data_IF_002928151393
#
_entry.id   IF_002928151393
#
_cell.length_a   1.000
_cell.length_b   1.000
_cell.length_c   1.000
_cell.angle_alpha   90.00
_cell.angle_beta   90.00
_cell.angle_gamma   90.00
#
_symmetry.space_group_name_H-M   'P 1'
#
loop_
_entity.id
_entity.type
_entity.pdbx_description
1 polymer ?
#
# COMPACT_ATOMS: atom_id res chain seq x y z
N UNK A 1 20.86 -37.37 -9.23
CA UNK A 1 21.45 -36.21 -9.85
C UNK A 1 20.20 -35.63 -10.71
N UNK A 2 19.64 -34.83 -10.12
CA UNK A 2 18.46 -33.78 -11.07
C UNK A 2 19.39 -32.61 -11.21
N UNK A 3 19.80 -32.15 -12.17
CA UNK A 3 19.87 -30.66 -12.11
C UNK A 3 18.98 -29.93 -12.98
N UNK A 4 18.36 -28.89 -12.32
CA UNK A 4 18.09 -27.80 -12.83
C UNK A 4 18.20 -25.86 -12.18
N UNK A 5 19.35 -25.76 -13.05
CA UNK A 5 19.77 -24.14 -12.40
C UNK A 5 18.10 -23.46 -12.39
N UNK A 6 17.75 -23.73 -13.39
CA UNK A 6 16.53 -23.10 -13.08
C UNK A 6 15.71 -22.86 -11.99
N UNK A 7 15.33 -24.23 -11.00
CA UNK A 7 15.00 -23.79 -9.07
C UNK A 7 15.20 -23.08 -8.37
N UNK A 8 16.86 -23.17 -8.48
CA UNK A 8 18.15 -22.25 -7.64
C UNK A 8 17.91 -21.11 -8.27
N UNK A 9 17.80 -20.61 -9.41
CA UNK A 9 17.58 -19.20 -9.97
C UNK A 9 16.01 -18.89 -9.29
N UNK A 10 15.21 -19.46 -9.41
CA UNK A 10 13.89 -18.91 -9.29
C UNK A 10 13.82 -18.90 -7.45
N UNK A 11 14.43 -19.95 -6.74
CA UNK A 11 14.56 -19.52 -4.99
C UNK A 11 15.51 -18.45 -4.89
N UNK A 12 16.05 -18.35 -5.48
CA UNK A 12 16.83 -17.12 -5.17
C UNK A 12 16.43 -15.82 -5.51
N UNK A 13 15.54 -15.32 -6.59
CA UNK A 13 15.16 -14.56 -6.98
C UNK A 13 13.70 -14.30 -5.98
N UNK A 14 12.90 -15.72 -5.78
CA UNK A 14 11.79 -15.07 -4.85
C UNK A 14 12.16 -14.53 -3.41
N UNK A 15 13.46 -15.49 -2.84
CA UNK A 15 14.08 -15.10 -1.58
C UNK A 15 14.22 -13.77 -1.69
N UNK A 16 14.59 -13.19 -2.75
CA UNK A 16 15.08 -11.44 -2.74
C UNK A 16 14.38 -10.43 -3.15
N UNK A 17 13.12 -11.00 -3.02
CA UNK A 17 12.33 -10.52 -3.26
C UNK A 17 11.52 -9.73 -2.22
N UNK A 18 11.02 -10.96 -2.00
CA UNK A 18 10.17 -11.73 -0.67
C UNK A 18 10.89 -10.71 0.76
N UNK A 19 12.14 -10.65 0.85
CA UNK A 19 12.92 -9.39 2.07
C UNK A 19 12.62 -8.05 1.96
N UNK A 20 12.60 -7.49 0.67
CA UNK A 20 12.63 -6.13 0.05
C UNK A 20 11.39 -5.64 0.47
N UNK A 21 10.11 -6.75 0.21
CA UNK A 21 9.09 -6.19 -0.08
C UNK A 21 8.20 -5.81 1.25
N UNK A 22 8.22 -6.58 2.45
CA UNK A 22 7.41 -6.57 3.62
C UNK A 22 8.16 -5.29 4.00
N UNK A 23 7.37 -4.08 4.10
CA UNK A 23 7.70 -3.10 5.30
C UNK A 23 6.60 -2.90 6.63
N UNK A 24 6.40 -3.84 6.63
CA UNK A 24 5.40 -4.50 8.23
C UNK A 24 6.70 -4.31 9.48
N UNK A 25 6.48 -3.23 10.51
CA UNK A 25 6.95 -2.58 11.17
C UNK A 25 6.75 -3.62 12.68
N UNK A 26 7.79 -4.51 13.24
CA UNK A 26 7.15 -5.33 14.77
C UNK A 26 7.64 -4.49 15.73
N UNK A 27 8.57 -3.20 15.81
CA UNK A 27 9.20 -2.54 16.68
C UNK A 27 8.78 -1.25 17.31
N UNK A 28 7.43 -1.40 16.80
CA UNK A 28 7.29 0.31 17.31
C UNK A 28 6.79 0.22 18.47
N UNK A 29 6.89 1.34 19.53
CA UNK A 29 6.15 2.06 20.61
C UNK A 29 4.96 2.06 21.11
N UNK A 30 4.55 2.19 21.94
CA UNK A 30 2.78 2.47 21.88
C UNK A 30 2.53 3.60 21.20
N UNK A 31 3.26 5.20 21.34
CA UNK A 31 3.30 5.86 21.06
C UNK A 31 3.50 6.29 19.65
N UNK A 32 4.06 5.62 18.89
CA UNK A 32 4.44 5.53 17.63
C UNK A 32 3.20 4.59 16.90
N UNK A 33 2.48 4.10 17.71
CA UNK A 33 1.43 3.14 17.18
C UNK A 33 -0.06 4.26 16.96
N UNK A 34 -0.23 4.79 17.93
CA UNK A 34 -0.96 5.85 18.34
C UNK A 34 -0.87 7.10 17.31
N UNK A 35 0.40 7.53 17.19
CA UNK A 35 0.70 8.72 16.20
C UNK A 35 0.28 8.09 14.49
N UNK A 36 0.94 6.85 14.54
CA UNK A 36 0.25 6.15 12.92
C UNK A 36 -0.87 5.80 12.57
N UNK A 37 -1.98 5.63 14.12
CA UNK A 37 -2.85 4.74 13.67
C UNK A 37 -3.61 6.67 13.40
N UNK A 38 -3.46 7.65 14.20
CA UNK A 38 -4.59 8.55 14.13
C UNK A 38 -4.32 9.73 12.68
N UNK A 39 -2.80 9.49 11.95
CA UNK A 39 -2.25 10.28 10.66
C UNK A 39 -3.10 9.59 9.71
N UNK A 40 -3.03 7.35 9.95
CA UNK A 40 -3.74 6.76 8.87
C UNK A 40 -4.72 7.13 8.62
N UNK A 41 -5.87 7.42 9.63
CA UNK A 41 -7.26 8.20 10.19
C UNK A 41 -7.53 8.95 8.78
N UNK A 42 -6.60 10.19 9.08
CA UNK A 42 -6.87 11.57 8.89
C UNK A 42 -6.64 11.48 7.06
N UNK A 43 -5.25 11.04 6.77
CA UNK A 43 -5.89 10.77 5.53
C UNK A 43 -6.81 9.76 4.44
N UNK A 44 -6.93 8.68 5.05
CA UNK A 44 -8.07 7.99 4.48
C UNK A 44 -9.04 8.86 4.62
N UNK A 45 -9.80 9.41 5.66
CA UNK A 45 -11.10 10.53 5.72
C UNK A 45 -11.01 11.71 4.70
N UNK A 46 -9.63 11.78 4.69
CA UNK A 46 -9.60 12.89 3.81
C UNK A 46 -9.37 12.63 2.71
N UNK A 47 -9.30 11.63 1.85
CA UNK A 47 -9.32 10.97 -0.03
C UNK A 47 -10.65 10.67 0.39
N UNK A 48 -11.27 10.14 1.31
CA UNK A 48 -12.88 9.56 1.13
C UNK A 48 -13.88 10.93 0.93
N UNK A 49 -13.47 12.26 1.84
CA UNK A 49 -13.88 13.48 1.96
C UNK A 49 -13.84 14.12 0.81
N UNK A 50 -12.56 14.30 0.18
CA UNK A 50 -12.31 14.72 -1.01
C UNK A 50 -12.76 14.54 -2.11
N UNK A 51 -13.28 12.80 -2.55
CA UNK A 51 -13.88 11.86 -3.57
C UNK A 51 -15.63 12.52 -3.08
N UNK A 52 -16.21 12.17 -2.10
CA UNK A 52 -17.32 13.20 -1.55
C UNK A 52 -17.63 14.62 -1.50
N UNK A 53 -16.70 15.24 -2.05
CA UNK A 53 -17.12 16.80 -2.66
C UNK A 53 -17.30 17.06 -3.96
N UNK A 54 -16.56 15.55 -4.48
CA UNK A 54 -16.66 16.04 -5.94
C UNK A 54 -17.91 16.17 -6.38
N UNK A 55 -18.40 16.77 -7.42
CA UNK A 55 -19.45 17.23 -8.51
C UNK A 55 -19.87 16.40 -9.59
N UNK A 56 -21.23 15.54 -9.04
CA UNK A 56 -21.13 14.28 -9.83
C UNK A 56 -21.15 14.49 -10.96
N UNK A 57 -21.43 15.59 -11.79
CA UNK A 57 -21.56 16.06 -13.42
C UNK A 57 -19.53 16.11 -13.62
N UNK A 58 -18.81 15.89 -12.60
CA UNK A 58 -17.48 15.67 -12.59
C UNK A 58 -16.39 14.36 -12.66
N UNK A 59 -17.53 13.81 -12.10
CA UNK A 59 -16.68 12.11 -11.27
C UNK A 59 -15.98 11.55 -12.66
N UNK A 60 -14.83 11.50 -12.52
CA UNK A 60 -14.62 10.41 -13.34
C UNK A 60 -13.22 9.46 -12.64
N UNK A 61 -12.43 8.37 -14.00
CA UNK A 61 -11.64 7.55 -13.20
C UNK A 61 -10.64 8.53 -12.10
N UNK A 62 -9.97 9.15 -12.34
CA UNK A 62 -9.16 9.41 -12.62
C UNK A 62 -9.27 9.97 -10.75
N UNK A 63 -10.55 10.87 -10.38
CA UNK A 63 -10.38 11.66 -9.77
C UNK A 63 -11.47 10.61 -8.16
N UNK A 64 -12.36 9.44 -8.46
CA UNK A 64 -13.15 8.74 -7.68
C UNK A 64 -12.25 7.72 -7.63
N UNK A 65 -12.61 6.82 -8.80
CA UNK A 65 -12.00 5.48 -8.69
C UNK A 65 -10.45 5.04 -8.18
N UNK A 66 -9.64 6.06 -8.91
CA UNK A 66 -8.18 5.94 -8.39
C UNK A 66 -7.97 6.32 -7.08
N UNK A 67 -8.26 7.79 -6.66
CA UNK A 67 -8.18 8.21 -5.50
C UNK A 67 -8.82 7.12 -4.05
N UNK A 68 -9.96 6.32 -4.26
CA UNK A 68 -10.21 5.47 -3.73
C UNK A 68 -9.58 3.97 -3.33
N UNK A 69 -9.49 4.00 -4.62
CA UNK A 69 -8.16 2.40 -4.55
C UNK A 69 -6.42 2.99 -4.04
N UNK A 70 -6.02 4.12 -4.32
CA UNK A 70 -4.76 4.29 -3.39
C UNK A 70 -5.05 4.44 -2.37
N UNK A 71 -6.12 5.45 -1.47
CA UNK A 71 -6.32 5.07 -0.30
C UNK A 71 -6.59 3.53 0.35
N UNK A 72 -7.12 2.90 -0.41
CA UNK A 72 -7.68 1.16 -0.03
C UNK A 72 -5.91 0.56 0.44
N UNK A 73 -5.42 0.94 -0.65
CA UNK A 73 -3.88 0.28 -0.44
C UNK A 73 -2.91 0.84 0.61
N UNK A 74 -3.29 2.35 0.69
CA UNK A 74 -3.06 2.89 1.81
C UNK A 74 -2.88 2.47 3.71
N UNK A 75 -4.01 2.02 3.19
CA UNK A 75 -5.18 1.46 4.46
C UNK A 75 -3.99 0.01 5.21
N UNK A 76 -4.25 -0.76 3.60
CA UNK A 76 -4.15 -2.02 3.72
C UNK A 76 -2.07 -2.18 4.04
N UNK A 77 -1.24 -1.05 4.04
CA UNK A 77 -0.29 -1.06 4.28
C UNK A 77 0.73 -1.56 2.86
N UNK A 78 0.17 -1.39 1.57
CA UNK A 78 0.51 -2.15 -0.09
C UNK A 78 0.45 -1.14 -0.72
N UNK A 79 0.35 0.50 -0.45
CA UNK A 79 0.69 1.33 -1.14
C UNK A 79 2.25 1.40 -1.62
N UNK A 80 2.39 1.77 -3.06
CA UNK A 80 3.75 2.23 -3.35
C UNK A 80 3.30 2.96 -4.43
N UNK A 81 3.73 4.63 -4.25
CA UNK A 81 3.76 5.56 -5.48
C UNK A 81 4.02 4.81 -6.96
N UNK A 82 3.34 4.87 -7.80
CA UNK A 82 3.51 4.82 -9.54
C UNK A 82 4.44 6.04 -9.73
N UNK A 83 5.67 6.29 -9.75
CA UNK A 83 6.31 7.17 -10.85
C UNK A 83 6.31 6.93 -12.02
#
# INVERSE_FOLDING_TARGET
KCPCNACRLIFTHCFSTADKNNNLRWDLTPEEIRNRTQRLIQRIKQAYDSVGSVDIGKVCFENTLQVIADAKAEYAGEWRPVE
#
